data_IF_343911909161
#
_entry.id   IF_343911909161
#
_cell.length_a   1.000
_cell.length_b   1.000
_cell.length_c   1.000
_cell.angle_alpha   90.00
_cell.angle_beta   90.00
_cell.angle_gamma   90.00
#
_symmetry.space_group_name_H-M   'P 1'
#
loop_
_entity.id
_entity.type
_entity.pdbx_description
1 polymer ?
#
# COMPACT_ATOMS: atom_id res chain seq x y z
N UNK A 1 -23.92 32.95 12.19
CA UNK A 1 -23.12 32.13 13.26
C UNK A 1 -22.70 30.79 13.41
N UNK A 2 -21.83 30.20 12.25
CA UNK A 2 -21.78 28.56 12.70
C UNK A 2 -21.27 28.55 13.91
N UNK A 3 -21.90 27.74 15.09
CA UNK A 3 -21.03 27.23 15.90
C UNK A 3 -20.43 26.10 15.79
N UNK A 4 -19.20 26.49 15.50
CA UNK A 4 -18.48 24.98 15.35
C UNK A 4 -18.29 24.43 16.95
N UNK A 5 -18.91 23.02 16.96
CA UNK A 5 -18.84 22.12 17.80
C UNK A 5 -17.07 21.21 17.51
N UNK A 6 -16.17 22.43 18.45
CA UNK A 6 -15.34 21.70 18.36
C UNK A 6 -15.62 19.83 18.95
N UNK A 7 -15.39 19.02 18.12
CA UNK A 7 -15.17 17.33 18.45
C UNK A 7 -14.68 17.70 19.49
N UNK A 8 -14.92 16.73 20.54
CA UNK A 8 -14.31 16.30 21.53
C UNK A 8 -12.85 15.44 20.79
N UNK A 9 -12.03 15.86 21.62
CA UNK A 9 -10.64 14.83 21.12
C UNK A 9 -10.66 13.35 20.72
N UNK A 10 -11.43 12.61 21.49
CA UNK A 10 -11.58 11.30 21.44
C UNK A 10 -12.73 10.88 19.74
N UNK A 11 -13.42 11.50 19.87
CA UNK A 11 -14.27 11.52 18.78
C UNK A 11 -13.47 11.85 17.28
N UNK A 12 -12.46 12.42 17.29
CA UNK A 12 -11.84 12.82 16.13
C UNK A 12 -10.79 11.12 15.70
N UNK A 13 -10.42 10.80 17.28
CA UNK A 13 -9.65 9.65 17.52
C UNK A 13 -10.11 8.60 17.00
N UNK A 14 -11.66 8.31 16.75
CA UNK A 14 -12.43 7.67 16.75
C UNK A 14 -12.44 7.32 14.64
N UNK A 15 -13.18 8.61 14.54
CA UNK A 15 -12.69 9.34 13.05
C UNK A 15 -11.89 8.67 12.17
N UNK A 16 -10.44 8.92 12.91
CA UNK A 16 -9.58 9.11 12.47
C UNK A 16 -9.40 7.31 12.29
N UNK A 17 -9.24 6.65 13.57
CA UNK A 17 -9.28 5.28 13.59
C UNK A 17 -10.22 4.44 11.99
N UNK A 18 -11.56 4.69 11.94
CA UNK A 18 -12.19 4.25 10.98
C UNK A 18 -11.53 4.44 9.72
N UNK A 19 -11.04 6.13 9.35
CA UNK A 19 -10.34 6.06 8.15
C UNK A 19 -9.13 5.53 7.70
N UNK A 20 -8.35 5.13 8.83
CA UNK A 20 -7.60 4.01 8.39
C UNK A 20 -7.98 2.75 7.76
N UNK A 21 -8.74 1.99 8.74
CA UNK A 21 -9.90 0.76 8.39
C UNK A 21 -10.05 0.71 6.68
N UNK A 22 -10.97 2.02 6.55
CA UNK A 22 -11.13 2.46 4.88
C UNK A 22 -10.22 2.25 3.82
N UNK A 23 -8.88 3.14 4.38
CA UNK A 23 -7.92 3.37 3.75
C UNK A 23 -7.50 1.78 3.43
N UNK A 24 -7.09 1.12 4.60
CA UNK A 24 -6.53 -0.43 4.19
C UNK A 24 -7.75 -1.24 3.11
N UNK A 25 -8.70 -0.92 3.42
CA UNK A 25 -9.73 -1.79 2.45
C UNK A 25 -9.41 -1.39 0.75
N UNK A 26 -9.38 0.03 1.24
CA UNK A 26 -9.37 0.92 -0.59
C UNK A 26 -7.49 0.23 -1.05
N UNK A 27 -6.46 0.46 -0.47
CA UNK A 27 -5.30 -0.13 -0.79
C UNK A 27 -5.41 -1.76 -1.43
N UNK A 28 -5.83 -2.83 -0.59
CA UNK A 28 -6.03 -4.15 -1.05
C UNK A 28 -6.78 -4.30 -2.18
N UNK A 29 -7.81 -3.46 -2.04
CA UNK A 29 -8.73 -3.22 -3.54
C UNK A 29 -8.00 -2.91 -4.75
N UNK A 30 -7.14 -2.34 -4.75
CA UNK A 30 -6.15 -1.61 -5.68
C UNK A 30 -5.05 -3.01 -5.80
N UNK A 31 -4.87 -3.70 -5.02
CA UNK A 31 -3.70 -5.03 -5.34
C UNK A 31 -2.40 -4.68 -4.02
N UNK A 32 -2.23 -3.50 -3.40
CA UNK A 32 -1.21 -3.33 -2.48
C UNK A 32 -1.90 -3.88 -1.32
N UNK A 33 -1.03 -5.03 -0.58
CA UNK A 33 -1.20 -6.18 0.09
C UNK A 33 -0.52 -5.96 1.04
N UNK A 34 0.89 -5.36 1.11
CA UNK A 34 1.80 -5.50 1.81
C UNK A 34 1.59 -4.60 2.98
N UNK A 35 1.78 -5.01 4.38
CA UNK A 35 2.20 -4.04 5.49
C UNK A 35 2.74 -2.90 5.61
N UNK A 36 2.32 -2.00 5.75
CA UNK A 36 2.80 -0.63 5.72
C UNK A 36 2.76 -0.13 4.53
N UNK A 37 2.13 -0.12 3.69
CA UNK A 37 1.29 0.38 2.35
C UNK A 37 0.31 1.47 2.78
N UNK A 38 -0.29 1.42 3.70
CA UNK A 38 -0.91 2.40 4.42
C UNK A 38 -0.50 3.63 5.14
N UNK A 39 0.89 3.37 5.62
CA UNK A 39 1.62 4.04 6.20
C UNK A 39 2.36 4.71 5.78
N UNK A 40 3.07 3.93 4.23
CA UNK A 40 3.70 5.05 3.29
C UNK A 40 3.00 6.12 2.35
N UNK A 41 1.91 5.40 2.07
CA UNK A 41 0.77 6.48 1.48
C UNK A 41 0.22 7.96 2.37
N UNK A 42 0.13 7.64 3.88
CA UNK A 42 -0.13 8.66 4.57
C UNK A 42 0.90 9.64 4.93
N UNK A 43 2.16 9.05 4.94
CA UNK A 43 3.52 9.56 4.67
C UNK A 43 3.38 10.44 3.88
N UNK A 44 3.36 10.19 2.56
CA UNK A 44 2.82 10.65 1.18
C UNK A 44 2.03 11.84 1.61
N UNK A 45 0.54 11.60 1.81
CA UNK A 45 0.09 12.28 2.06
C UNK A 45 -0.04 13.37 2.88
N UNK A 46 1.28 13.60 4.49
CA UNK A 46 1.59 14.23 5.64
C UNK A 46 2.89 14.99 4.94
N UNK A 47 3.28 14.70 3.78
CA UNK A 47 4.50 15.61 3.08
C UNK A 47 3.95 16.57 2.07
N UNK A 48 2.59 16.58 1.96
CA UNK A 48 1.70 17.40 0.54
C UNK A 48 1.32 16.68 -0.64
N UNK A 49 2.08 15.32 -0.87
CA UNK A 49 1.62 14.60 -2.03
C UNK A 49 0.17 14.66 -2.12
N UNK A 50 -0.15 14.41 -3.63
CA UNK A 50 -1.84 14.49 -4.18
C UNK A 50 -2.30 12.82 -3.59
N UNK A 51 -3.21 12.23 -3.85
CA UNK A 51 -3.81 10.99 -4.06
C UNK A 51 -2.80 10.24 -4.94
N UNK A 52 -2.40 10.75 -6.28
CA UNK A 52 -1.94 9.51 -7.35
C UNK A 52 -0.33 9.46 -6.79
N UNK A 53 0.27 10.39 -6.67
CA UNK A 53 1.47 10.61 -5.73
C UNK A 53 1.41 9.89 -4.50
N UNK A 54 0.62 9.51 -3.89
CA UNK A 54 0.80 8.88 -2.55
C UNK A 54 0.23 7.55 -2.68
N UNK A 55 -0.37 6.66 -3.79
CA UNK A 55 -0.56 5.79 -4.42
C UNK A 55 0.54 5.27 -4.60
N UNK A 56 1.30 5.82 -5.63
CA UNK A 56 2.83 5.33 -6.06
C UNK A 56 3.91 5.47 -5.00
N UNK A 57 3.72 6.66 -3.88
CA UNK A 57 4.59 5.94 -2.68
C UNK A 57 4.31 4.68 -1.71
N UNK A 58 2.79 4.27 -1.98
CA UNK A 58 2.22 3.06 -1.03
C UNK A 58 2.74 1.76 -1.78
N UNK A 59 2.47 2.42 -3.73
CA UNK A 59 2.99 0.82 -4.19
C UNK A 59 4.93 1.11 -4.66
N UNK A 60 5.74 1.69 -4.23
CA UNK A 60 6.93 1.84 -4.19
C UNK A 60 7.58 1.02 -3.01
N UNK A 61 6.54 1.39 -1.94
CA UNK A 61 7.01 1.04 -0.61
C UNK A 61 6.91 -0.97 -0.53
N UNK A 62 5.67 -1.10 -1.34
CA UNK A 62 5.42 -2.41 -0.93
C UNK A 62 6.77 -3.05 -2.29
N UNK A 63 7.13 -2.69 -3.01
CA UNK A 63 8.40 -3.39 -4.13
C UNK A 63 9.53 -3.22 -2.96
N UNK A 64 9.96 -2.27 -1.90
CA UNK A 64 10.91 -1.89 -1.26
C UNK A 64 10.76 -3.39 -0.16
N UNK A 65 9.72 -3.42 -0.09
CA UNK A 65 9.28 -4.44 1.48
C UNK A 65 9.25 -6.28 0.89
N UNK A 66 9.39 -6.14 -0.44
CA UNK A 66 9.40 -7.66 -1.61
C UNK A 66 10.85 -7.45 -1.92
N UNK A 67 11.78 -6.71 -2.07
CA UNK A 67 12.85 -6.60 -2.27
C UNK A 67 13.59 -7.49 -3.70
N UNK A 68 14.46 -7.79 -3.58
CA UNK A 68 14.87 -8.12 -5.22
C UNK A 68 14.71 -9.92 -5.11
N UNK A 69 14.18 -10.76 -6.13
CA UNK A 69 14.25 -12.04 -6.23
C UNK A 69 15.82 -12.68 -6.14
N UNK A 70 16.97 -11.85 -6.53
CA UNK A 70 18.10 -12.59 -6.36
C UNK A 70 19.02 -12.47 -4.94
N UNK A 71 18.30 -11.53 -4.59
CA UNK A 71 18.85 -11.70 -2.87
C UNK A 71 17.75 -12.99 -1.96
N UNK A 72 17.31 -13.81 -3.19
CA UNK A 72 17.11 -15.29 -2.29
C UNK A 72 18.40 -15.61 -2.19
N UNK A 73 18.99 -16.80 -1.24
CA UNK A 73 20.29 -17.04 -0.95
C UNK A 73 19.85 -18.22 -0.35
N UNK A 74 20.88 -19.62 -1.08
CA UNK A 74 20.38 -20.98 -0.41
C UNK A 74 21.56 -20.64 1.11
N UNK A 75 20.03 -21.15 2.27
CA UNK A 75 20.08 -21.51 3.59
C UNK A 75 22.02 -22.13 3.65
N UNK A 76 22.68 -21.01 4.73
CA UNK A 76 23.86 -21.38 4.82
C UNK A 76 23.80 -22.05 5.95
N UNK A 77 24.03 -23.84 6.16
CA UNK A 77 24.25 -25.00 6.93
C UNK A 77 23.63 -26.51 6.81
N UNK A 78 23.84 -27.14 7.70
CA UNK A 78 23.07 -28.35 7.82
C UNK A 78 21.73 -28.13 7.97
N UNK A 79 20.81 -27.48 6.39
CA UNK A 79 19.71 -27.73 5.85
C UNK A 79 19.36 -28.85 5.59
N UNK A 80 18.34 -30.09 6.11
CA UNK A 80 17.70 -30.60 5.31
C UNK A 80 17.52 -30.59 4.28
N UNK A 81 17.97 -31.06 2.80
CA UNK A 81 17.25 -30.26 1.51
C UNK A 81 15.97 -30.44 1.57
N UNK A 82 15.02 -29.93 1.72
CA UNK A 82 13.62 -29.99 0.96
C UNK A 82 13.23 -30.19 -0.47
N UNK A 83 12.93 -31.03 -1.11
CA UNK A 83 12.35 -31.14 -2.17
C UNK A 83 11.59 -30.37 -2.72
N UNK A 84 10.79 -29.43 -1.96
CA UNK A 84 10.04 -29.28 -1.77
C UNK A 84 9.69 -27.75 -2.62
N UNK A 85 10.59 -26.92 -2.02
CA UNK A 85 10.89 -25.22 -2.22
C UNK A 85 12.05 -25.01 -2.79
N UNK A 86 12.76 -25.35 -4.45
CA UNK A 86 13.92 -24.84 -4.75
C UNK A 86 13.61 -23.52 -4.95
N UNK A 87 14.81 -23.32 -4.60
CA UNK A 87 15.73 -21.54 -4.54
C UNK A 87 14.78 -20.72 -5.79
N UNK A 88 15.20 -21.36 -6.98
CA UNK A 88 14.62 -20.92 -7.97
C UNK A 88 13.19 -20.96 -8.11
N UNK A 89 12.72 -21.77 -7.51
CA UNK A 89 11.09 -21.77 -7.43
C UNK A 89 10.63 -20.40 -6.85
N UNK A 90 11.64 -20.21 -5.51
CA UNK A 90 11.13 -19.38 -4.39
C UNK A 90 11.65 -17.84 -5.54
N UNK A 91 12.57 -17.57 -5.96
CA UNK A 91 12.95 -16.76 -6.74
C UNK A 91 12.08 -16.09 -7.64
N UNK A 92 11.61 -17.22 -8.73
CA UNK A 92 10.21 -17.51 -9.43
C UNK A 92 9.04 -16.41 -9.00
N UNK A 93 9.13 -17.32 -7.64
CA UNK A 93 7.50 -17.03 -6.48
C UNK A 93 7.59 -15.28 -6.62
N UNK A 94 9.13 -15.23 -5.88
CA UNK A 94 9.36 -13.58 -5.65
C UNK A 94 9.33 -12.46 -7.01
N UNK A 95 9.65 -13.28 -8.25
CA UNK A 95 9.37 -12.02 -8.83
C UNK A 95 8.39 -11.97 -9.61
N UNK A 96 7.09 -12.89 -10.03
CA UNK A 96 6.15 -12.92 -10.38
C UNK A 96 5.47 -12.10 -8.81
N UNK A 97 5.14 -11.75 -7.74
CA UNK A 97 4.94 -10.70 -6.85
C UNK A 97 5.53 -9.37 -7.04
N UNK A 98 6.57 -9.14 -7.17
CA UNK A 98 6.90 -7.90 -7.67
C UNK A 98 6.46 -7.65 -9.10
N UNK A 99 6.07 -8.77 -9.93
CA UNK A 99 5.88 -8.08 -11.37
C UNK A 99 4.44 -7.72 -11.29
N UNK A 100 3.53 -8.59 -10.48
CA UNK A 100 2.11 -8.43 -10.21
C UNK A 100 2.09 -6.75 -10.14
N UNK A 101 2.62 -6.44 -9.12
CA UNK A 101 2.57 -5.39 -8.56
C UNK A 101 3.14 -4.06 -9.28
N UNK A 102 3.84 -4.48 -10.19
CA UNK A 102 4.12 -3.18 -11.04
C UNK A 102 3.42 -3.04 -11.99
N UNK A 103 2.37 -3.93 -12.05
CA UNK A 103 1.94 -4.50 -13.48
C UNK A 103 0.07 -3.48 -12.80
N UNK A 104 0.16 -3.02 -11.78
CA UNK A 104 -0.89 -2.18 -11.10
C UNK A 104 -1.14 -1.03 -11.31
N UNK A 105 -1.91 -0.44 -12.20
CA UNK A 105 -2.37 0.46 -12.91
C UNK A 105 -2.81 1.45 -11.30
N UNK A 106 -2.30 2.77 -11.67
CA UNK A 106 -2.92 3.62 -10.39
C UNK A 106 -3.83 4.04 -10.65
N UNK A 107 -4.96 3.83 -9.96
CA UNK A 107 -6.34 3.95 -10.17
C UNK A 107 -6.57 5.46 -10.08
N UNK A 108 -5.68 6.78 -9.21
CA UNK A 108 -5.99 7.95 -9.47
C UNK A 108 -5.82 8.56 -10.30
N UNK A 109 -4.40 7.73 -11.68
CA UNK A 109 -4.34 8.86 -12.52
C UNK A 109 -5.48 8.26 -13.93
N UNK A 110 -6.09 7.12 -14.20
CA UNK A 110 -7.21 7.29 -15.01
C UNK A 110 -8.61 8.12 -14.75
N UNK A 111 -8.24 9.06 -13.66
CA UNK A 111 -9.04 9.86 -12.92
C UNK A 111 -9.41 11.56 -13.89
N UNK A 112 -10.32 11.56 -14.71
CA UNK A 112 -10.32 13.38 -15.20
C UNK A 112 -11.39 13.61 -14.28
N UNK A 113 -11.40 15.03 -13.76
CA UNK A 113 -11.62 15.52 -12.46
C UNK A 113 -13.44 15.28 -12.63
N UNK A 114 -13.88 14.34 -11.37
CA UNK A 114 -15.02 14.44 -10.73
C UNK A 114 -15.30 16.01 -10.19
N UNK A 115 -15.87 16.68 -11.11
CA UNK A 115 -16.77 17.51 -10.60
C UNK A 115 -17.56 17.50 -9.85
N UNK A 116 -17.41 17.81 -8.56
CA UNK A 116 -17.84 17.85 -7.31
C UNK A 116 -18.79 19.15 -7.10
N UNK A 117 -19.83 19.19 -8.34
CA UNK A 117 -21.24 20.09 -7.72
C UNK A 117 -21.61 19.08 -6.60
N UNK A 118 -21.09 19.97 -6.05
CA UNK A 118 -21.55 20.61 -4.14
C UNK A 118 -23.39 20.82 -4.89
N UNK A 119 -24.14 19.61 -4.54
CA UNK A 119 -25.66 20.10 -4.13
C UNK A 119 -26.24 20.97 -2.83
N UNK A 120 -25.70 21.93 -3.24
CA UNK A 120 -26.27 23.02 -1.95
C UNK A 120 -27.87 22.89 -2.15
#
# INVERSE_FOLDING_TARGET
MACATEMHPEAEVRRLRQNLTTLQGNLRNTGLNMPGADTAYRAAIFVGADAEQAWEAARRHELVMLGFADEIEEPKGLSFPSPRNSIDERRAARQRQIDSVRALVNPFSLSAPVSLERAA
#
